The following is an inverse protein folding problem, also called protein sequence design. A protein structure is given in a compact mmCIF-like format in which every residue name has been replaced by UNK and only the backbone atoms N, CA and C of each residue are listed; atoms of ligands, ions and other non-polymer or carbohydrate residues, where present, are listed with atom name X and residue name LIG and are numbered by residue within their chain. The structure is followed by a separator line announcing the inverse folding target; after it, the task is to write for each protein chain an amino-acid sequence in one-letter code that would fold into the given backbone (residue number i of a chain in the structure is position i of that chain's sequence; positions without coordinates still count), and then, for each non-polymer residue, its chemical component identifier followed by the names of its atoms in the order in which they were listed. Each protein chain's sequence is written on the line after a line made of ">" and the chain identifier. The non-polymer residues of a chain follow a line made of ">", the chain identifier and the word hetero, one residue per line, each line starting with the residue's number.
data_IF_572992372434
#
_entry.id   IF_572992372434
#
_cell.length_a   1.000
_cell.length_b   1.000
_cell.length_c   1.000
_cell.angle_alpha   90.00
_cell.angle_beta   90.00
_cell.angle_gamma   90.00
#
_symmetry.space_group_name_H-M   'P 1'
#
loop_
_entity.id
_entity.type
_entity.pdbx_description
1 polymer ?
#
# COMPACT_ATOMS: atom_id res chain seq x y z
N UNK A 1 -7.44 -0.76 -13.32
CA UNK A 1 -8.44 -1.56 -13.02
C UNK A 1 -8.39 -1.53 -11.53
N UNK A 2 -7.04 -2.22 -11.03
CA UNK A 2 -6.86 -2.03 -9.56
C UNK A 2 -7.11 -0.86 -9.00
N UNK A 3 -6.31 0.63 -8.73
CA UNK A 3 -6.61 1.05 -8.37
C UNK A 3 -7.85 1.93 -8.03
N UNK A 4 -8.87 1.76 -9.47
CA UNK A 4 -10.26 2.33 -9.06
C UNK A 4 -11.08 1.26 -8.21
N UNK A 5 -10.68 0.00 -7.71
CA UNK A 5 -11.34 -0.74 -7.48
C UNK A 5 -11.03 -0.28 -5.90
N UNK A 6 -9.52 -0.30 -5.18
CA UNK A 6 -9.62 0.31 -3.82
C UNK A 6 -9.89 1.37 -3.84
N UNK A 7 -10.12 2.43 -4.70
CA UNK A 7 -10.67 3.90 -4.28
C UNK A 7 -11.92 3.25 -3.94
N UNK A 8 -12.46 2.75 -4.83
CA UNK A 8 -13.94 2.68 -4.26
C UNK A 8 -14.29 2.07 -2.97
N UNK A 9 -13.53 0.80 -2.81
CA UNK A 9 -13.21 0.06 -1.34
C UNK A 9 -13.44 0.64 -0.65
N UNK A 10 -12.43 1.78 -0.41
CA UNK A 10 -12.00 3.39 0.43
C UNK A 10 -13.27 3.80 0.74
N UNK A 11 -14.04 4.28 -0.01
CA UNK A 11 -15.33 4.98 -0.12
C UNK A 11 -16.66 4.71 0.38
N UNK A 12 -16.68 2.82 0.05
CA UNK A 12 -18.03 2.13 0.52
C UNK A 12 -17.10 2.02 2.12
N UNK A 13 -15.97 1.47 2.54
CA UNK A 13 -15.51 1.77 3.60
C UNK A 13 -15.59 2.40 5.14
N UNK A 14 -15.38 3.71 4.29
CA UNK A 14 -15.06 5.09 5.20
C UNK A 14 -15.57 6.05 4.78
N UNK A 15 -16.93 6.79 4.48
CA UNK A 15 -17.64 7.56 3.68
C UNK A 15 -17.09 8.73 4.59
N UNK A 16 -17.12 8.60 5.28
CA UNK A 16 -16.65 10.09 5.97
C UNK A 16 -15.22 10.13 6.01
N UNK A 17 -14.30 10.06 5.75
CA UNK A 17 -12.90 10.16 5.78
C UNK A 17 -12.73 10.70 4.01
N UNK A 18 -13.79 10.53 3.29
CA UNK A 18 -13.49 10.77 1.66
C UNK A 18 -14.27 12.23 1.71
N UNK A 19 -15.51 12.28 2.09
CA UNK A 19 -15.93 13.80 2.66
C UNK A 19 -15.00 14.92 3.17
N UNK A 20 -14.14 14.25 4.91
CA UNK A 20 -13.49 15.28 5.59
C UNK A 20 -12.17 15.37 4.71
N UNK A 21 -11.89 14.73 4.02
CA UNK A 21 -10.31 14.60 3.04
C UNK A 21 -10.50 16.06 2.15
N UNK A 22 -12.06 16.19 1.31
CA UNK A 22 -12.61 17.36 0.35
C UNK A 22 -12.80 18.41 1.18
N UNK A 23 -13.19 18.38 1.93
CA UNK A 23 -13.86 19.48 3.68
C UNK A 23 -12.47 20.31 3.69
N UNK A 24 -12.16 19.39 4.81
CA UNK A 24 -10.88 19.86 5.35
C UNK A 24 -9.61 19.48 5.33
N UNK A 25 -8.96 19.52 4.12
CA UNK A 25 -7.92 18.70 3.66
C UNK A 25 -6.87 19.04 4.59
N UNK A 26 -6.03 17.89 4.55
CA UNK A 26 -4.12 18.26 5.36
C UNK A 26 -3.53 18.38 4.65
N UNK A 27 -2.56 19.32 5.01
CA UNK A 27 -1.40 19.56 4.32
C UNK A 27 -0.07 19.79 5.24
N UNK A 28 1.14 19.00 5.01
CA UNK A 28 1.95 18.98 5.82
C UNK A 28 3.34 19.63 4.65
N UNK A 29 3.32 21.17 5.28
CA UNK A 29 4.57 21.80 5.03
C UNK A 29 5.42 21.83 5.93
N UNK A 30 6.37 21.72 5.41
CA UNK A 30 7.94 21.54 5.90
C UNK A 30 9.13 21.77 5.33
N UNK A 31 10.54 22.15 5.58
CA UNK A 31 11.49 21.76 4.46
C UNK A 31 12.32 20.04 4.37
N UNK A 32 11.81 20.06 3.37
CA UNK A 32 11.90 18.54 2.30
C UNK A 32 13.57 17.45 3.32
N UNK A 33 14.28 18.48 3.94
CA UNK A 33 15.50 17.90 3.82
C UNK A 33 15.15 17.98 5.63
N UNK A 34 13.96 17.69 6.17
CA UNK A 34 13.30 17.35 7.46
C UNK A 34 12.76 16.14 7.12
N UNK A 35 12.48 15.90 6.33
CA UNK A 35 11.25 14.52 5.77
C UNK A 35 11.90 13.48 5.19
N UNK A 36 12.44 12.75 6.31
CA UNK A 36 12.82 11.05 5.58
C UNK A 36 12.14 10.42 4.61
N UNK A 37 12.91 9.60 3.97
CA UNK A 37 11.74 8.84 2.71
C UNK A 37 12.17 7.14 4.63
N UNK A 38 10.86 7.12 4.82
CA UNK A 38 11.01 6.03 5.64
C UNK A 38 11.05 4.38 5.38
N UNK A 39 11.88 4.27 4.91
CA UNK A 39 12.01 2.31 4.42
C UNK A 39 13.19 2.53 5.27
N UNK A 40 12.93 1.41 5.76
CA UNK A 40 13.95 0.83 6.54
C UNK A 40 13.56 -0.90 7.04
N UNK A 41 14.09 -1.53 6.15
CA UNK A 41 14.06 -3.56 6.49
C UNK A 41 14.66 -3.87 7.37
N UNK A 42 15.69 -3.38 8.05
CA UNK A 42 16.77 -3.52 8.99
C UNK A 42 16.58 -2.94 10.42
N UNK A 43 15.61 -2.35 10.70
CA UNK A 43 15.30 -1.74 12.31
C UNK A 43 16.20 -0.72 12.38
N UNK A 44 17.28 -0.35 11.57
CA UNK A 44 18.16 0.48 11.90
C UNK A 44 18.10 2.28 12.07
N UNK A 45 17.39 2.53 11.40
CA UNK A 45 17.29 4.08 10.99
C UNK A 45 15.80 4.66 11.97
N UNK A 46 16.63 5.38 12.49
CA UNK A 46 15.30 6.27 13.26
C UNK A 46 15.04 7.58 12.40
N UNK A 47 13.60 7.69 12.38
CA UNK A 47 12.47 8.57 11.75
C UNK A 47 11.95 9.40 12.86
N UNK A 48 12.78 10.45 13.42
CA UNK A 48 12.46 10.98 14.83
C UNK A 48 12.14 12.64 14.23
N UNK A 49 12.16 13.12 13.49
CA UNK A 49 12.23 14.37 13.22
C UNK A 49 10.96 14.60 13.11
N UNK A 50 10.61 16.14 13.48
CA UNK A 50 8.74 16.60 13.90
C UNK A 50 7.89 16.01 12.39
N UNK A 51 8.74 16.49 11.38
CA UNK A 51 8.52 15.99 9.88
C UNK A 51 7.62 14.96 10.20
N UNK A 52 9.06 13.52 9.98
CA UNK A 52 8.93 12.29 10.28
C UNK A 52 7.33 11.80 11.16
N UNK A 53 7.70 12.35 12.43
CA UNK A 53 6.61 11.52 13.43
C UNK A 53 5.08 12.73 12.81
N UNK A 54 5.01 13.57 12.20
CA UNK A 54 3.81 14.01 11.60
C UNK A 54 3.15 12.77 10.74
N UNK A 55 3.95 12.79 9.78
CA UNK A 55 3.77 12.31 8.46
C UNK A 55 3.20 10.74 9.17
N UNK A 56 4.19 9.82 9.95
CA UNK A 56 3.78 8.93 10.84
C UNK A 56 3.10 8.79 10.98
N UNK A 57 2.39 9.47 11.62
CA UNK A 57 0.77 9.67 12.86
C UNK A 57 -0.15 9.81 11.77
N UNK A 58 0.17 10.57 10.48
CA UNK A 58 -1.40 10.71 9.62
C UNK A 58 -1.54 9.89 9.04
N UNK A 59 -0.51 8.68 8.31
CA UNK A 59 -0.29 7.52 7.90
C UNK A 59 -1.10 5.97 8.71
N UNK A 60 -0.79 6.19 9.66
CA UNK A 60 -0.63 5.56 11.24
C UNK A 60 -2.86 5.55 11.19
N UNK A 61 -3.28 6.86 10.91
CA UNK A 61 -4.19 7.08 11.11
C UNK A 61 -5.24 6.94 10.00
N UNK A 62 -4.77 6.19 8.57
CA UNK A 62 -5.57 6.52 7.36
C UNK A 62 -5.83 7.59 6.90
N UNK A 63 -5.19 8.84 7.04
CA UNK A 63 -5.69 10.01 6.56
C UNK A 63 -4.78 10.28 5.35
N UNK A 64 -5.65 10.78 4.57
CA UNK A 64 -4.84 11.33 3.33
C UNK A 64 -3.89 12.75 3.75
N UNK A 65 -2.94 13.12 3.17
CA UNK A 65 -2.52 14.26 3.24
C UNK A 65 -1.79 14.57 2.05
N UNK A 66 -1.14 16.19 2.02
CA UNK A 66 -0.46 16.24 0.64
C UNK A 66 0.73 17.27 1.43
N UNK A 67 2.28 17.05 1.21
CA UNK A 67 3.32 17.56 1.55
C UNK A 67 3.50 18.65 0.35
N UNK A 68 3.87 19.67 1.16
CA UNK A 68 4.58 21.09 0.32
C UNK A 68 5.82 21.73 1.15
N UNK A 69 6.84 21.86 0.10
CA UNK A 69 7.83 22.06 0.31
C UNK A 69 7.87 23.76 1.21
N UNK A 70 8.41 23.80 2.18
CA UNK A 70 9.05 24.95 2.91
C UNK A 70 10.05 25.56 2.76
N UNK A 71 11.09 26.58 3.06
CA UNK A 71 11.91 27.16 2.73
C UNK A 71 12.92 26.26 3.93
N UNK A 72 14.14 26.34 3.46
CA UNK A 72 14.85 25.20 3.83
C UNK A 72 15.23 25.80 5.96
N UNK A 73 15.18 25.20 6.74
CA UNK A 73 14.97 25.21 8.15
C UNK A 73 13.87 25.47 9.04
N UNK A 74 12.70 25.75 8.07
CA UNK A 74 11.27 26.34 8.48
C UNK A 74 10.97 25.03 9.51
N UNK A 75 10.39 24.93 10.37
CA UNK A 75 9.48 24.39 11.14
C UNK A 75 8.57 23.56 10.42
N UNK A 76 8.30 22.37 10.72
CA UNK A 76 7.18 21.34 10.44
C UNK A 76 5.91 22.33 10.51
N UNK A 77 4.70 22.59 9.90
CA UNK A 77 3.46 23.20 10.24
C UNK A 77 2.19 21.95 9.61
N UNK A 78 1.58 21.71 10.10
CA UNK A 78 0.53 20.80 9.57
C UNK A 78 -0.53 21.77 9.46
N UNK A 79 -1.68 21.82 8.19
CA UNK A 79 -2.85 22.69 8.25
C UNK A 79 -3.91 21.30 8.21
N UNK A 80 -4.83 21.78 8.84
CA UNK A 80 -5.92 20.96 8.72
C UNK A 80 -7.51 21.72 8.38
N UNK A 81 -7.92 21.44 7.08
CA UNK A 81 -8.26 22.72 6.36
C UNK A 81 -8.03 24.55 6.99
N UNK A 82 -8.61 24.96 8.29
CA UNK A 82 -8.55 26.40 8.54
C UNK A 82 -7.21 26.47 9.81
N UNK A 83 -7.51 25.79 10.21
CA UNK A 83 -6.40 24.58 11.62
C UNK A 83 -4.97 24.55 11.56
N UNK A 84 -4.33 25.48 11.87
CA UNK A 84 -2.66 25.59 12.04
C UNK A 84 -2.11 25.10 13.48
N UNK A 85 -0.80 23.85 13.17
CA UNK A 85 -0.38 23.22 14.02
C UNK A 85 1.14 23.35 13.57
N UNK A 86 1.99 24.00 15.01
CA UNK A 86 3.52 23.85 14.33
C UNK A 86 3.85 22.59 15.20
N UNK A 87 4.81 21.88 14.26
CA UNK A 87 5.41 21.09 15.30
C UNK A 87 5.02 19.86 15.41
N UNK A 88 4.87 18.78 15.69
CA UNK A 88 4.92 17.78 16.26
C UNK A 88 4.01 17.68 17.71
N UNK A 89 2.51 17.56 17.88
CA UNK A 89 2.03 17.49 19.04
C UNK A 89 0.98 16.85 18.54
N UNK A 90 0.59 15.61 19.06
CA UNK A 90 -0.31 14.55 18.71
C UNK A 90 -1.51 14.49 19.12
N UNK A 91 -1.72 15.11 20.11
CA UNK A 91 -3.55 15.60 21.09
C UNK A 91 -3.77 16.37 20.05
N UNK A 92 -3.14 17.44 19.82
CA UNK A 92 -3.41 18.91 18.86
C UNK A 92 -3.68 18.14 17.14
N UNK A 93 -2.80 17.54 17.10
CA UNK A 93 -3.11 16.71 15.30
C UNK A 93 -4.89 15.94 15.60
N UNK A 94 -4.65 15.17 16.50
CA UNK A 94 -5.90 14.37 16.71
C UNK A 94 -7.14 15.37 17.23
N UNK A 95 -7.04 16.03 17.93
CA UNK A 95 -8.10 17.22 18.29
C UNK A 95 -8.65 18.17 16.52
N UNK A 96 -8.08 18.54 15.96
CA UNK A 96 -7.67 19.23 15.13
C UNK A 96 -8.50 18.21 13.57
N UNK A 97 -8.00 16.99 13.57
CA UNK A 97 -8.46 16.10 12.89
C UNK A 97 -10.23 15.90 13.04
N UNK A 98 -10.40 15.54 14.51
CA UNK A 98 -11.52 15.04 14.86
C UNK A 98 -12.46 16.19 14.64
N UNK A 99 -12.36 17.40 14.91
CA UNK A 99 -12.72 18.40 14.85
C UNK A 99 -13.11 19.02 12.91
N UNK A 100 -12.18 18.40 12.70
CA UNK A 100 -12.77 18.33 10.95
C UNK A 100 -13.49 17.84 10.72
N UNK A 101 -14.35 16.53 11.27
CA UNK A 101 -14.72 15.68 10.72
C UNK A 101 -13.83 14.30 10.28
N UNK A 102 -12.84 14.10 10.42
CA UNK A 102 -12.32 12.93 10.14
C UNK A 102 -12.42 11.94 11.52
N UNK A 103 -12.62 10.50 11.26
CA UNK A 103 -13.48 9.57 12.27
C UNK A 103 -12.10 9.01 12.36
N UNK A 104 -12.35 9.31 13.83
CA UNK A 104 -11.18 7.99 14.69
C UNK A 104 -11.24 6.38 14.07
N UNK A 105 -12.48 5.85 13.91
CA UNK A 105 -12.77 4.91 13.34
C UNK A 105 -13.78 4.75 12.54
N UNK A 106 -14.17 4.03 11.47
CA UNK A 106 -14.97 3.71 10.34
C UNK A 106 -16.34 3.76 10.92
N UNK A 107 -17.01 4.49 10.77
CA UNK A 107 -19.22 4.21 11.14
C UNK A 107 -19.54 3.24 10.43
N UNK A 108 -19.76 2.02 11.72
CA UNK A 108 -20.36 0.86 11.12
C UNK A 108 -21.47 1.09 10.11
N UNK A 109 -22.80 2.05 10.51
CA UNK A 109 -23.81 2.42 10.52
C UNK A 109 -23.22 2.94 8.64
N UNK A 110 -22.47 3.64 8.23
CA UNK A 110 -22.00 4.48 6.69
C UNK A 110 -21.53 3.41 6.36
N UNK A 111 -21.23 2.53 6.57
CA UNK A 111 -20.46 1.41 5.95
C UNK A 111 -21.43 0.81 4.68
N UNK A 112 -21.30 0.67 3.48
CA UNK A 112 -22.06 -0.34 2.56
C UNK A 112 -21.33 -1.35 2.24
N UNK A 113 -21.45 -2.23 3.38
CA UNK A 113 -21.12 -3.79 3.44
C UNK A 113 -21.47 -4.56 2.21
N UNK A 114 -22.93 -4.69 1.47
CA UNK A 114 -22.80 -5.04 0.51
C UNK A 114 -21.61 -4.94 -0.61
N UNK A 115 -21.72 -3.50 -0.95
CA UNK A 115 -20.40 -3.20 -1.84
C UNK A 115 -19.14 -3.68 -1.88
N UNK A 116 -18.52 -3.70 -0.44
CA UNK A 116 -17.37 -4.06 0.05
C UNK A 116 -17.79 -5.41 -0.70
N UNK A 117 -18.14 -6.32 -0.13
CA UNK A 117 -18.24 -7.82 -0.43
C UNK A 117 -18.53 -7.94 -1.91
N UNK A 118 -18.72 -6.96 -2.55
CA UNK A 118 -19.23 -7.80 -4.00
C UNK A 118 -17.94 -7.45 -4.63
N UNK A 119 -16.98 -6.15 -4.04
CA UNK A 119 -15.59 -5.76 -4.66
C UNK A 119 -14.38 -6.75 -4.41
N UNK A 120 -15.06 -7.10 -3.11
CA UNK A 120 -13.78 -8.19 -2.83
C UNK A 120 -13.90 -9.75 -3.04
N UNK A 121 -15.22 -10.01 -3.14
CA UNK A 121 -15.84 -11.17 -4.48
C UNK A 121 -14.78 -11.01 -5.77
N UNK A 122 -15.14 -9.80 -6.30
CA UNK A 122 -14.79 -9.32 -7.60
C UNK A 122 -13.11 -9.66 -7.84
N UNK A 123 -12.06 -8.95 -6.77
CA UNK A 123 -10.92 -9.66 -6.69
C UNK A 123 -10.57 -10.82 -6.39
N UNK A 124 -11.34 -11.19 -5.70
CA UNK A 124 -10.78 -13.13 -5.24
C UNK A 124 -10.75 -13.83 -6.88
N UNK A 125 -12.03 -13.22 -7.32
CA UNK A 125 -12.44 -14.47 -8.51
C UNK A 125 -11.49 -13.80 -9.47
N UNK A 126 -10.60 -12.58 -9.86
CA UNK A 126 -9.67 -11.88 -10.60
C UNK A 126 -8.33 -12.87 -9.76
N UNK A 127 -8.01 -12.81 -8.42
CA UNK A 127 -7.03 -14.03 -7.89
C UNK A 127 -6.98 -14.87 -8.50
N UNK A 128 -8.16 -15.97 -8.54
CA UNK A 128 -8.62 -16.85 -8.81
C UNK A 128 -8.16 -17.53 -10.39
N UNK A 129 -8.31 -16.33 -11.04
CA UNK A 129 -8.18 -16.44 -12.57
C UNK A 129 -6.62 -16.43 -12.76
N UNK A 130 -5.79 -15.82 -12.04
CA UNK A 130 -4.41 -15.76 -12.10
C UNK A 130 -3.75 -17.03 -11.43
N UNK A 131 -4.24 -17.60 -10.29
CA UNK A 131 -4.19 -18.95 -9.92
C UNK A 131 -3.82 -19.80 -10.56
N UNK A 132 -5.04 -20.69 -11.40
CA UNK A 132 -5.64 -21.75 -12.18
C UNK A 132 -3.90 -21.64 -12.82
N UNK A 133 -3.91 -21.02 -14.33
CA UNK A 133 -2.59 -21.25 -14.73
C UNK A 133 -1.59 -21.21 -13.87
N UNK A 134 -1.18 -20.54 -13.32
CA UNK A 134 0.55 -20.57 -12.04
C UNK A 134 0.37 -21.97 -11.96
N UNK A 135 -0.40 -22.62 -11.30
CA UNK A 135 -0.68 -23.93 -10.67
C UNK A 135 -0.42 -24.95 -12.12
N UNK A 136 -0.98 -24.89 -13.00
CA UNK A 136 -0.77 -25.52 -14.11
C UNK A 136 0.63 -25.70 -15.31
N UNK A 137 1.25 -24.30 -14.96
CA UNK A 137 2.28 -24.26 -15.58
C UNK A 137 3.92 -24.58 -14.44
N UNK A 138 3.92 -24.70 -13.25
CA UNK A 138 4.72 -25.09 -12.72
C UNK A 138 4.69 -26.49 -12.39
N UNK A 139 3.23 -27.59 -12.78
CA UNK A 139 3.21 -28.83 -13.05
C UNK A 139 4.11 -29.05 -14.31
N UNK A 140 4.02 -28.53 -15.62
CA UNK A 140 4.84 -28.78 -16.62
C UNK A 140 6.40 -28.56 -16.51
N UNK A 141 6.93 -27.78 -15.84
CA UNK A 141 7.93 -27.04 -15.34
C UNK A 141 8.99 -28.21 -15.01
N UNK A 142 8.88 -28.90 -13.65
CA UNK A 142 9.31 -29.56 -13.33
C UNK A 142 9.30 -31.13 -13.39
N UNK A 143 9.72 -31.88 -13.49
CA UNK A 143 10.03 -33.53 -13.54
C UNK A 143 9.07 -33.76 -12.13
N UNK A 144 8.27 -35.11 -12.27
CA UNK A 144 7.36 -35.26 -11.79
C UNK A 144 7.99 -35.69 -9.93
N UNK A 145 9.49 -36.78 -10.27
CA UNK A 145 9.93 -36.56 -8.85
C UNK A 145 10.72 -35.94 -7.63
N UNK A 146 10.61 -34.59 -8.58
CA UNK A 146 11.05 -34.09 -7.33
C UNK A 146 9.74 -32.28 -7.83
N UNK A 147 9.12 -32.48 -8.54
CA UNK A 147 7.89 -31.35 -8.54
C UNK A 147 7.77 -30.56 -7.31
N UNK A 148 7.05 -31.28 -6.21
CA UNK A 148 6.93 -30.88 -4.74
C UNK A 148 8.18 -29.87 -4.16
N UNK A 149 9.45 -30.02 -4.31
CA UNK A 149 10.56 -29.59 -3.76
C UNK A 149 10.81 -28.51 -4.60
N UNK A 150 10.89 -28.54 -5.64
CA UNK A 150 11.27 -27.64 -6.58
C UNK A 150 9.99 -26.35 -6.74
N UNK A 151 8.74 -26.53 -6.12
CA UNK A 151 7.71 -26.22 -6.66
C UNK A 151 7.74 -25.08 -5.08
N UNK A 152 7.84 -25.73 -4.08
CA UNK A 152 8.32 -24.97 -2.72
C UNK A 152 9.08 -23.88 -2.56
N UNK A 153 10.18 -24.18 -3.01
CA UNK A 153 11.31 -22.62 -2.83
C UNK A 153 10.85 -21.65 -3.89
N UNK A 154 10.35 -21.20 -5.14
CA UNK A 154 9.86 -19.93 -5.60
C UNK A 154 8.65 -20.20 -5.31
N UNK A 155 7.77 -20.73 -3.99
CA UNK A 155 6.62 -20.08 -3.34
C UNK A 155 7.01 -19.53 -2.39
N UNK A 156 8.06 -20.20 -1.64
CA UNK A 156 8.51 -19.66 -0.11
C UNK A 156 9.55 -18.42 -0.45
N UNK A 157 10.45 -18.33 -1.46
CA UNK A 157 11.05 -16.88 -2.06
C UNK A 157 9.85 -15.73 -2.55
N UNK A 158 8.75 -16.23 -2.87
CA UNK A 158 8.07 -15.29 -3.72
C UNK A 158 7.58 -14.63 -2.27
N UNK A 159 6.45 -15.53 -1.61
CA UNK A 159 5.66 -14.99 -0.46
C UNK A 159 6.69 -14.28 0.38
N UNK A 160 7.79 -14.98 0.71
CA UNK A 160 8.82 -14.68 2.18
C UNK A 160 9.41 -13.06 1.57
N UNK A 161 9.93 -12.83 0.12
CA UNK A 161 10.93 -11.89 0.15
C UNK A 161 9.74 -10.61 -0.44
N UNK A 162 8.81 -11.05 -1.41
CA UNK A 162 7.94 -9.81 -2.10
C UNK A 162 7.10 -9.55 -1.22
N UNK A 163 6.47 -10.80 -0.82
CA UNK A 163 5.46 -10.62 -0.10
C UNK A 163 5.66 -10.14 1.65
N UNK A 164 6.94 -10.62 2.30
CA UNK A 164 7.13 -9.82 3.50
C UNK A 164 7.41 -8.73 3.42
N UNK A 165 8.05 -8.03 1.93
CA UNK A 165 8.58 -6.61 2.17
C UNK A 165 7.46 -5.68 1.93
N UNK A 166 6.09 -5.88 1.13
CA UNK A 166 4.96 -5.27 0.79
C UNK A 166 4.71 -4.31 1.76
N UNK A 167 4.11 -4.70 3.33
CA UNK A 167 3.72 -3.85 4.33
C UNK A 167 5.20 -2.89 4.38
N UNK A 168 5.90 -2.94 4.52
CA UNK A 168 7.35 -2.37 4.68
C UNK A 168 7.19 -1.18 3.29
N UNK A 169 7.73 -1.58 2.42
CA UNK A 169 7.86 -0.57 1.41
C UNK A 169 6.84 0.23 0.83
N UNK A 170 5.37 -0.42 0.64
CA UNK A 170 3.86 0.17 0.92
C UNK A 170 3.95 1.57 1.89
N UNK A 171 3.94 1.11 3.17
CA UNK A 171 4.08 2.27 4.12
C UNK A 171 5.30 3.05 4.15
N UNK A 172 6.38 3.17 3.45
CA UNK A 172 7.20 4.12 3.04
C UNK A 172 7.14 5.08 1.95
N UNK A 173 6.02 4.37 0.92
CA UNK A 173 5.34 5.36 -0.06
C UNK A 173 4.54 5.89 -0.16
N UNK A 174 3.80 5.63 0.59
CA UNK A 174 2.77 6.09 1.39
C UNK A 174 2.91 7.34 2.16
N UNK A 175 3.77 7.19 3.42
CA UNK A 175 4.95 8.34 3.77
C UNK A 175 5.61 9.30 2.93
N UNK A 176 6.00 8.88 2.47
CA UNK A 176 6.48 9.91 1.00
C UNK A 176 5.76 10.97 0.44
N UNK A 177 4.95 10.37 -0.23
CA UNK A 177 3.69 10.68 -1.21
C UNK A 177 2.37 11.19 -0.42
N UNK A 178 1.92 10.69 0.81
CA UNK A 178 0.81 11.31 1.20
C UNK A 178 -0.06 10.76 1.05
N UNK A 179 -0.54 9.56 -0.05
CA UNK A 179 -1.37 9.40 -0.97
C UNK A 179 -1.77 7.51 -0.26
N UNK A 180 -2.67 7.28 0.55
CA UNK A 180 -2.89 5.76 0.66
C UNK A 180 -2.77 5.01 -0.28
N UNK A 181 -3.23 5.07 -1.54
CA UNK A 181 -3.34 4.27 -2.65
C UNK A 181 -1.91 4.22 -3.26
N UNK A 182 -0.85 4.97 -2.77
CA UNK A 182 0.22 5.01 -3.84
C UNK A 182 0.99 3.40 -3.61
N UNK A 183 1.06 3.02 -2.03
CA UNK A 183 1.40 1.75 -2.05
C UNK A 183 1.12 0.87 -2.88
N UNK A 184 0.01 0.51 -3.57
CA UNK A 184 -0.54 0.00 -4.73
C UNK A 184 -0.06 -0.13 -5.67
N UNK A 185 1.38 0.93 -5.73
CA UNK A 185 1.97 0.46 -6.92
C UNK A 185 3.24 -1.01 -6.81
N UNK A 186 3.48 -1.04 -5.63
CA UNK A 186 4.43 -2.17 -5.39
C UNK A 186 3.99 -3.46 -6.00
N UNK A 187 2.88 -4.01 -5.59
CA UNK A 187 2.37 -5.10 -6.52
C UNK A 187 2.47 -4.86 -7.71
N UNK A 188 2.19 -3.92 -7.86
CA UNK A 188 1.80 -3.65 -10.03
C UNK A 188 3.17 -3.24 -10.51
N UNK A 189 4.60 -3.04 -9.72
CA UNK A 189 5.70 -2.83 -10.56
C UNK A 189 6.18 -4.60 -10.44
N UNK A 190 6.18 -5.04 -9.01
CA UNK A 190 6.52 -6.39 -8.93
C UNK A 190 6.26 -7.74 -10.23
N UNK A 191 4.56 -7.28 -9.96
CA UNK A 191 3.82 -8.28 -11.61
C UNK A 191 4.38 -8.01 -12.59
N UNK A 192 4.75 -6.74 -12.94
CA UNK A 192 5.07 -6.13 -13.95
C UNK A 192 6.61 -6.75 -14.52
N UNK A 193 7.77 -6.26 -13.35
CA UNK A 193 8.72 -7.25 -13.66
C UNK A 193 8.54 -8.69 -13.63
N UNK A 194 7.79 -9.17 -13.07
CA UNK A 194 7.58 -10.93 -13.44
C UNK A 194 7.00 -11.21 -14.95
N UNK A 195 6.09 -10.40 -15.38
CA UNK A 195 5.61 -10.74 -16.60
C UNK A 195 6.57 -10.71 -17.62
N UNK A 196 7.46 -9.19 -17.72
CA UNK A 196 8.68 -9.30 -18.88
C UNK A 196 9.68 -10.85 -17.89
N UNK A 197 9.89 -10.97 -17.13
CA UNK A 197 10.97 -12.01 -16.93
C UNK A 197 10.01 -13.63 -17.23
N UNK A 198 9.19 -13.68 -17.12
CA UNK A 198 8.22 -14.70 -17.22
C UNK A 198 8.15 -14.99 -18.62
N UNK A 199 7.54 -13.69 -19.91
CA UNK A 199 7.73 -13.70 -21.27
C UNK A 199 9.28 -14.08 -22.09
N UNK A 200 10.25 -13.29 -21.32
CA UNK A 200 11.77 -13.62 -21.66
C UNK A 200 12.27 -15.42 -21.58
N UNK A 201 12.09 -15.60 -19.95
CA UNK A 201 12.58 -16.77 -19.56
C UNK A 201 11.92 -17.90 -19.34
N UNK A 202 10.71 -17.97 -19.69
CA UNK A 202 9.98 -19.23 -19.64
C UNK A 202 9.66 -20.01 -20.91
N UNK A 203 10.19 -21.12 -20.82
CA UNK A 203 9.76 -21.96 -22.10
C UNK A 203 8.79 -22.54 -22.39
N UNK A 204 8.26 -22.61 -23.35
CA UNK A 204 7.07 -22.68 -24.12
C UNK A 204 6.69 -24.52 -23.61
N UNK A 205 5.84 -24.81 -22.79
CA UNK A 205 5.88 -26.33 -22.68
C UNK A 205 4.66 -27.11 -23.43
N UNK A 206 4.37 -26.28 -23.88
CA UNK A 206 2.96 -27.30 -24.52
C UNK A 206 3.09 -28.27 -25.26
N UNK A 207 4.66 -28.86 -25.78
CA UNK A 207 4.20 -29.99 -26.53
C UNK A 207 5.42 -30.93 -26.33
N UNK A 208 5.67 -30.93 -24.76
CA UNK A 208 6.53 -31.21 -23.73
C UNK A 208 6.28 -32.82 -23.00
N UNK A 209 6.58 -33.44 -23.42
CA UNK A 209 6.47 -34.86 -22.32
C UNK A 209 6.64 -35.15 -21.38
N UNK A 210 5.47 -34.76 -20.18
CA UNK A 210 6.00 -34.43 -19.02
C UNK A 210 6.08 -35.86 -18.01
N UNK A 211 6.60 -37.05 -18.84
CA UNK A 211 7.01 -38.07 -17.80
C UNK A 211 8.97 -38.25 -18.23
N UNK A 212 9.20 -37.53 -19.67
CA UNK A 212 10.15 -38.05 -20.15
C UNK A 212 11.30 -36.65 -19.61
N UNK A 213 10.88 -35.88 -18.26
CA UNK A 213 11.73 -34.73 -17.97
C UNK A 213 12.36 -34.86 -16.68
#
# INVERSE_FOLDING_TARGET
>A
MYFPIFKTLAHYANPAIDQASRQAPISVIADPATCTFQFDPVGKARFDSPCDKVKTFLVKQGLPYSSVAAPAGSPVQVNVGDVKIEGYDEAALRGATTLAGYPQKADTQQINRPMIVALIVALIIISAMCYGPLAALMVELFPTRIRYTSMSLPYHIGNGWFGGFLPTVSFALVVYTGDIFYGLWYPVVITGVSLVVGMLCLRETRNVDLDKN
#
